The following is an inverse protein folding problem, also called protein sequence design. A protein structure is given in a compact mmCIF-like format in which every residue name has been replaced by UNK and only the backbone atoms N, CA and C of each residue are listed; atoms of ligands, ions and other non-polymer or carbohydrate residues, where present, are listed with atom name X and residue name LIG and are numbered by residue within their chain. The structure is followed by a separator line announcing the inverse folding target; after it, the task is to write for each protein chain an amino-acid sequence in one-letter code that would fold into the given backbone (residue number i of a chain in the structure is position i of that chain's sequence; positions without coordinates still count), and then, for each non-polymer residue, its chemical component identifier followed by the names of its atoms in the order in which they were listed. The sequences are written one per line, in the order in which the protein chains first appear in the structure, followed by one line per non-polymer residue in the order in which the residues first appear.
data_IF_657646857573
#
_entry.id   IF_657646857573
#
_cell.length_a   1.000
_cell.length_b   1.000
_cell.length_c   1.000
_cell.angle_alpha   90.00
_cell.angle_beta   90.00
_cell.angle_gamma   90.00
#
_symmetry.space_group_name_H-M   'P 1'
#
loop_
_entity.id
_entity.type
_entity.pdbx_description
1 polymer ?
#
# COMPACT_ATOMS: atom_id res chain seq x y z
N UNK A 1 16.53 8.12 -22.59
CA UNK A 1 16.01 8.05 -23.29
C UNK A 1 14.78 7.17 -22.87
N UNK A 2 13.43 6.99 -22.15
CA UNK A 2 12.99 6.21 -21.29
C UNK A 2 12.52 5.32 -22.51
N UNK A 3 12.76 3.75 -22.39
CA UNK A 3 12.03 2.81 -23.29
C UNK A 3 10.08 2.98 -22.89
N UNK A 4 10.01 3.13 -24.11
CA UNK A 4 8.35 2.72 -24.73
C UNK A 4 7.68 1.39 -24.37
N UNK A 5 7.58 0.67 -23.12
CA UNK A 5 6.86 0.04 -22.86
C UNK A 5 5.55 -0.56 -24.22
N UNK A 6 5.99 -1.11 -24.77
CA UNK A 6 4.97 -1.78 -26.19
C UNK A 6 4.09 -3.24 -25.10
N UNK A 7 3.71 -3.63 -24.69
CA UNK A 7 3.00 -4.90 -24.15
C UNK A 7 1.22 -4.27 -24.11
N UNK A 8 0.49 -4.38 -25.04
CA UNK A 8 -1.02 -4.12 -24.50
C UNK A 8 -1.05 -5.66 -23.75
N UNK A 9 -0.77 -5.96 -22.74
CA UNK A 9 -0.94 -7.00 -21.94
C UNK A 9 -2.39 -6.16 -21.33
N UNK A 10 -4.02 -7.20 -21.53
CA UNK A 10 -5.26 -6.66 -21.29
C UNK A 10 -5.62 -6.17 -20.22
N UNK A 11 -5.21 -5.24 -19.23
CA UNK A 11 -5.15 -4.62 -18.15
C UNK A 11 -6.89 -5.36 -17.66
N UNK A 12 -6.49 -6.20 -16.09
CA UNK A 12 -7.46 -6.87 -15.58
C UNK A 12 -8.65 -6.18 -15.55
N UNK A 13 -8.86 -6.10 -15.78
CA UNK A 13 -10.68 -5.51 -15.50
C UNK A 13 -11.34 -5.75 -14.15
N UNK A 14 -10.85 -4.55 -13.18
CA UNK A 14 -10.80 -4.66 -11.86
C UNK A 14 -12.20 -4.11 -11.48
N UNK A 15 -12.86 -5.23 -10.98
CA UNK A 15 -14.45 -5.59 -10.37
C UNK A 15 -14.63 -4.06 -9.22
N UNK A 16 -14.88 -2.83 -9.68
CA UNK A 16 -15.02 -1.95 -8.63
C UNK A 16 -15.80 -1.67 -8.17
N UNK A 17 -16.57 -2.73 -7.87
CA UNK A 17 -18.04 -2.48 -6.99
C UNK A 17 -17.64 -3.77 -5.65
N UNK A 18 -16.74 -4.35 -6.14
CA UNK A 18 -16.22 -4.96 -4.73
C UNK A 18 -15.44 -4.20 -3.50
N UNK A 19 -15.46 -2.77 -3.82
CA UNK A 19 -14.30 -2.04 -2.98
C UNK A 19 -15.25 -0.82 -2.72
N UNK A 20 -16.60 -1.04 -2.85
CA UNK A 20 -18.12 0.11 -2.86
C UNK A 20 -18.84 -0.74 -1.31
N UNK A 21 -18.24 0.40 -0.33
CA UNK A 21 -19.60 0.32 0.90
C UNK A 21 -20.71 1.20 0.94
N UNK A 22 -21.49 0.75 0.19
CA UNK A 22 -22.74 2.00 -0.42
C UNK A 22 -22.34 2.65 -1.25
N UNK A 23 -21.93 3.87 -0.64
CA UNK A 23 -21.68 4.81 -1.89
C UNK A 23 -20.30 5.80 -1.25
N UNK A 24 -19.53 4.92 -0.71
CA UNK A 24 -17.82 4.83 0.07
C UNK A 24 -17.19 4.37 -0.34
N UNK A 25 -16.17 4.31 -0.83
CA UNK A 25 -14.66 3.24 -1.44
C UNK A 25 -14.17 2.72 0.33
N UNK A 26 -14.17 1.52 -0.06
CA UNK A 26 -13.59 0.94 1.26
C UNK A 26 -12.12 0.69 0.78
N UNK A 27 -11.01 1.61 1.17
CA UNK A 27 -9.62 1.97 1.25
C UNK A 27 -9.04 1.11 1.74
N UNK A 28 -9.49 0.69 2.62
CA UNK A 28 -8.15 -0.48 3.27
C UNK A 28 -8.28 -1.73 2.38
N UNK A 29 -9.67 -2.36 2.00
CA UNK A 29 -9.95 -3.47 1.42
C UNK A 29 -9.42 -3.11 -0.46
N UNK A 30 -9.22 -1.75 -0.77
CA UNK A 30 -8.76 -1.85 -1.91
C UNK A 30 -7.20 -1.71 -1.76
N UNK A 31 -6.46 -0.80 -1.41
CA UNK A 31 -4.86 -0.31 -0.76
C UNK A 31 -4.41 -2.43 -0.55
N UNK A 32 -4.89 -2.89 0.40
CA UNK A 32 -4.80 -4.47 0.47
C UNK A 32 -4.25 -5.26 -0.55
N UNK A 33 -5.45 -5.52 -1.29
CA UNK A 33 -5.76 -5.86 -2.44
C UNK A 33 -4.69 -5.71 -3.56
N UNK A 34 -4.57 -4.13 -3.97
CA UNK A 34 -3.42 -3.51 -4.61
C UNK A 34 -2.14 -4.22 -4.37
N UNK A 35 -1.59 -3.74 -3.04
CA UNK A 35 -0.32 -3.78 -2.44
C UNK A 35 -0.20 -5.96 -2.51
N UNK A 36 -0.74 -6.72 -2.30
CA UNK A 36 -0.59 -7.85 -2.33
C UNK A 36 -0.58 -8.33 -4.11
N UNK A 37 -1.26 -7.28 -4.73
CA UNK A 37 -1.05 -8.21 -6.47
C UNK A 37 0.69 -7.44 -6.47
N UNK A 38 0.43 -6.06 -6.74
CA UNK A 38 1.53 -5.80 -7.13
C UNK A 38 3.06 -6.65 -6.02
N UNK A 39 2.88 -7.15 -5.16
CA UNK A 39 3.82 -7.79 -4.41
C UNK A 39 4.29 -9.42 -5.07
N UNK A 40 2.75 -9.46 -5.58
CA UNK A 40 3.14 -11.19 -6.48
C UNK A 40 3.17 -10.66 -7.94
N UNK A 41 3.80 -9.86 -8.37
CA UNK A 41 3.87 -9.41 -9.72
C UNK A 41 5.61 -9.12 -9.69
N UNK A 42 5.93 -8.75 -8.35
CA UNK A 42 7.27 -8.16 -7.68
C UNK A 42 7.88 -9.33 -7.75
N UNK A 43 7.38 -10.78 -7.18
CA UNK A 43 8.26 -11.33 -6.78
C UNK A 43 8.36 -12.58 -8.04
N UNK A 44 7.25 -12.20 -9.23
CA UNK A 44 7.18 -13.06 -10.53
C UNK A 44 8.63 -12.62 -11.51
N UNK A 45 8.66 -11.43 -11.58
CA UNK A 45 9.79 -10.54 -12.19
C UNK A 45 11.11 -10.62 -11.39
N UNK A 46 11.49 -10.69 -10.05
CA UNK A 46 12.12 -10.87 -9.32
C UNK A 46 13.22 -11.86 -9.41
N UNK A 47 12.36 -13.01 -9.54
CA UNK A 47 12.53 -15.18 -9.60
C UNK A 47 13.19 -14.74 -10.94
N UNK A 48 12.60 -14.03 -12.07
CA UNK A 48 12.35 -13.84 -13.70
C UNK A 48 14.55 -13.72 -13.74
N UNK A 49 14.52 -12.68 -12.99
CA UNK A 49 16.02 -11.97 -13.22
C UNK A 49 17.18 -12.39 -12.36
N UNK A 50 17.02 -13.21 -11.79
CA UNK A 50 17.45 -13.47 -10.17
C UNK A 50 18.12 -12.59 -8.97
N UNK A 51 17.17 -11.40 -9.24
CA UNK A 51 17.21 -10.21 -8.42
C UNK A 51 16.38 -10.24 -6.95
N UNK A 52 16.85 -10.53 -5.96
CA UNK A 52 15.67 -10.74 -5.25
C UNK A 52 16.24 -9.98 -3.85
N UNK A 53 15.53 -8.67 -3.89
CA UNK A 53 15.66 -7.19 -3.53
C UNK A 53 14.33 -7.52 -3.05
N UNK A 54 13.94 -6.53 -1.86
CA UNK A 54 12.72 -5.99 -1.30
C UNK A 54 12.61 -4.80 -0.92
N UNK A 55 11.38 -3.94 -0.71
CA UNK A 55 11.23 -2.86 -0.42
C UNK A 55 10.34 -2.59 0.92
N UNK A 56 10.08 -1.50 1.53
CA UNK A 56 8.86 -0.93 2.46
C UNK A 56 8.10 -0.41 1.52
N UNK A 57 6.85 -0.04 2.02
CA UNK A 57 5.96 0.54 1.53
C UNK A 57 4.42 1.50 2.42
N UNK A 58 5.26 2.91 2.29
CA UNK A 58 3.99 3.25 3.38
C UNK A 58 3.40 4.48 1.91
N UNK A 59 2.09 4.31 1.71
CA UNK A 59 1.14 5.07 1.26
C UNK A 59 0.41 5.90 2.36
N UNK A 60 0.07 7.07 1.65
CA UNK A 60 -0.78 8.10 1.78
C UNK A 60 -2.23 8.77 1.35
N UNK A 61 -3.00 7.81 1.33
CA UNK A 61 -4.04 9.06 0.14
C UNK A 61 -5.08 9.56 1.59
N UNK A 62 -5.17 11.24 0.45
CA UNK A 62 -5.79 11.88 0.97
C UNK A 62 -7.54 11.95 0.10
N UNK A 63 -8.53 11.94 0.68
CA UNK A 63 -9.88 12.31 0.10
C UNK A 63 -10.81 13.33 0.90
N UNK A 64 -11.07 14.47 0.74
CA UNK A 64 -11.79 15.09 1.07
C UNK A 64 -10.90 15.81 2.24
N UNK A 65 -11.52 15.36 3.84
CA UNK A 65 -10.62 15.52 4.81
C UNK A 65 -10.46 14.14 5.62
N UNK A 66 -10.26 13.30 5.03
CA UNK A 66 -10.14 11.90 5.40
C UNK A 66 -8.36 11.65 5.00
N UNK A 67 -7.97 10.97 5.39
CA UNK A 67 -6.30 10.87 5.40
C UNK A 67 -6.09 9.31 5.74
N UNK A 68 -5.62 8.37 4.87
CA UNK A 68 -5.91 6.63 5.09
C UNK A 68 -4.24 6.56 4.75
N UNK A 69 -4.11 5.81 5.76
CA UNK A 69 -2.54 5.71 5.36
C UNK A 69 -2.40 3.64 5.67
N UNK A 70 -1.62 3.21 4.84
CA UNK A 70 -1.15 2.07 4.32
C UNK A 70 0.20 1.67 4.69
N UNK A 71 0.84 0.49 5.11
CA UNK A 71 1.96 0.74 6.09
C UNK A 71 2.77 -0.83 5.55
N UNK A 72 3.60 -0.78 5.47
CA UNK A 72 4.16 -2.14 4.86
C UNK A 72 5.92 -2.07 5.09
N UNK A 73 6.35 -2.43 5.98
CA UNK A 73 8.12 -2.56 6.95
C UNK A 73 7.94 -1.73 7.67
N UNK A 74 9.12 -1.57 7.66
CA UNK A 74 9.71 -0.32 8.79
C UNK A 74 9.66 1.13 8.32
N UNK A 75 8.93 1.52 7.33
CA UNK A 75 8.67 3.02 7.03
C UNK A 75 7.65 3.61 7.91
N UNK A 76 7.76 4.83 8.17
CA UNK A 76 6.71 5.79 9.07
C UNK A 76 6.27 6.84 8.42
N UNK A 77 4.77 6.99 8.25
CA UNK A 77 4.18 8.07 8.29
C UNK A 77 4.09 9.36 9.75
N UNK A 78 4.09 10.12 9.59
CA UNK A 78 4.19 11.30 10.89
C UNK A 78 3.20 12.32 9.98
N UNK A 79 2.34 12.97 10.73
CA UNK A 79 1.92 13.88 10.59
C UNK A 79 2.33 15.27 11.90
N UNK A 80 1.82 16.78 11.35
CA UNK A 80 2.38 17.61 12.61
C UNK A 80 1.14 18.44 12.54
N UNK A 81 0.35 18.23 13.99
CA UNK A 81 -0.57 19.18 14.16
C UNK A 81 -0.62 20.68 14.04
N UNK A 82 -1.83 21.74 14.69
CA UNK A 82 -1.59 23.01 14.53
C UNK A 82 -0.89 23.37 15.63
N UNK A 83 -0.35 22.87 16.92
CA UNK A 83 0.09 23.29 17.58
C UNK A 83 1.56 22.51 17.98
N UNK A 84 2.47 21.94 16.70
CA UNK A 84 3.76 21.01 16.38
C UNK A 84 4.26 20.36 16.74
N UNK A 85 3.34 19.45 17.16
CA UNK A 85 3.20 17.87 17.73
C UNK A 85 3.24 17.33 16.89
N UNK A 86 4.40 15.94 16.90
CA UNK A 86 4.16 14.74 15.93
C UNK A 86 3.29 13.78 16.15
N UNK A 87 2.12 13.60 15.12
CA UNK A 87 1.12 12.40 15.84
C UNK A 87 1.50 11.28 14.69
N UNK A 88 1.84 10.14 15.14
CA UNK A 88 2.17 8.94 14.34
C UNK A 88 1.08 8.47 13.86
N UNK A 89 1.23 8.49 12.45
CA UNK A 89 -0.08 8.13 11.39
C UNK A 89 0.74 6.54 11.05
N UNK A 90 1.55 5.69 11.59
CA UNK A 90 1.79 3.83 10.93
C UNK A 90 2.41 4.00 11.89
N UNK A 91 2.63 2.27 12.00
CA UNK A 91 3.49 1.63 13.01
C UNK A 91 4.27 0.63 12.30
N UNK A 92 5.77 1.07 12.67
CA UNK A 92 6.53 0.27 12.10
C UNK A 92 6.44 -1.37 12.59
N UNK A 93 6.72 -2.33 11.03
CA UNK A 93 6.76 -3.53 11.31
C UNK A 93 7.82 -4.12 11.89
N UNK A 94 8.18 -4.47 12.54
CA UNK A 94 9.44 -4.99 13.29
C UNK A 94 9.41 -6.60 13.24
N UNK A 95 10.06 -6.90 13.39
CA UNK A 95 10.24 -8.69 13.48
C UNK A 95 10.14 -9.42 15.06
N UNK A 96 10.10 -8.61 16.12
CA UNK A 96 10.06 -8.78 17.57
C UNK A 96 8.01 -8.33 17.75
N UNK A 97 7.72 -7.38 16.60
CA UNK A 97 6.47 -7.52 16.88
C UNK A 97 5.54 -8.29 16.68
N UNK A 98 4.74 -9.25 17.19
CA UNK A 98 4.01 -10.92 17.11
C UNK A 98 2.63 -10.62 16.65
N UNK A 99 2.63 -9.18 17.55
CA UNK A 99 0.98 -9.23 17.54
C UNK A 99 0.57 -7.48 16.70
N UNK A 100 0.88 -7.56 15.29
CA UNK A 100 0.07 -5.99 14.78
C UNK A 100 -1.54 -6.79 14.65
N UNK A 101 -2.02 -6.18 15.28
CA UNK A 101 -3.27 -6.41 14.40
C UNK A 101 -3.53 -6.32 12.60
N UNK A 102 -4.21 -7.16 12.43
CA UNK A 102 -4.72 -7.10 10.61
C UNK A 102 -5.39 -5.83 10.40
N UNK A 103 -5.95 -4.86 11.36
CA UNK A 103 -6.33 -3.66 10.63
C UNK A 103 -5.67 -2.78 10.52
N UNK A 104 -4.09 -2.97 11.12
CA UNK A 104 -3.17 -2.05 10.76
C UNK A 104 -1.81 -2.32 9.78
N UNK A 105 -2.61 -2.98 8.77
CA UNK A 105 -2.31 -2.98 7.29
C UNK A 105 -2.45 -1.89 7.14
N UNK A 106 -3.65 -1.02 6.98
CA UNK A 106 -4.22 -0.09 6.83
C UNK A 106 -5.12 1.21 8.05
#
# INVERSE_FOLDING_TARGET
VRPCWKNEEQEPKVDMMKYLEGNKINYGRLLTDEVLAVDRLLVEAAKKHMDVAGTTALIALLEDNKLTIANVGDSRGVMCDGKGNAIPLSFDHKPQQVFIPFYLFL
#
